data_IF_930573304466
#
_entry.id   IF_930573304466
#
_cell.length_a   1.000
_cell.length_b   1.000
_cell.length_c   1.000
_cell.angle_alpha   90.00
_cell.angle_beta   90.00
_cell.angle_gamma   90.00
#
_symmetry.space_group_name_H-M   'P 1'
#
loop_
_entity.id
_entity.type
_entity.pdbx_description
1 polymer ?
#
# COMPACT_ATOMS: atom_id res chain seq x y z
N UNK A 1 -17.13 25.45 4.87
CA UNK A 1 -16.99 25.59 3.57
C UNK A 1 -15.78 25.82 2.28
N UNK A 2 -14.95 26.27 2.79
CA UNK A 2 -13.12 25.72 1.94
C UNK A 2 -13.20 24.88 2.07
N UNK A 3 -13.06 23.66 3.17
CA UNK A 3 -12.30 22.29 3.43
C UNK A 3 -13.31 21.81 2.38
N UNK A 4 -15.15 21.57 2.15
CA UNK A 4 -15.27 21.02 1.51
C UNK A 4 -15.49 21.41 -0.24
N UNK A 5 -14.82 22.75 -0.28
CA UNK A 5 -14.67 23.16 -1.63
C UNK A 5 -13.12 22.06 -2.20
N UNK A 6 -12.42 22.12 -0.96
CA UNK A 6 -11.28 21.90 -0.96
C UNK A 6 -11.11 19.98 -1.39
N UNK A 7 -12.19 19.28 -0.45
CA UNK A 7 -12.07 18.27 -0.27
C UNK A 7 -13.14 17.66 -2.15
N UNK A 8 -14.32 18.33 -2.26
CA UNK A 8 -14.49 18.24 -4.05
C UNK A 8 -13.71 18.30 -4.72
N UNK A 9 -13.01 19.36 -5.54
CA UNK A 9 -11.90 19.48 -6.16
C UNK A 9 -10.79 18.33 -6.20
N UNK A 10 -10.51 17.79 -4.99
CA UNK A 10 -9.09 16.23 -4.38
C UNK A 10 -10.72 15.11 -5.30
N UNK A 11 -11.89 15.47 -4.66
CA UNK A 11 -12.33 14.11 -5.21
C UNK A 11 -12.47 14.07 -6.70
N UNK A 12 -12.91 15.44 -7.90
CA UNK A 12 -12.92 15.78 -8.78
C UNK A 12 -11.87 15.39 -9.85
N UNK A 13 -10.62 15.86 -9.36
CA UNK A 13 -9.17 15.42 -9.51
C UNK A 13 -8.28 13.89 -9.54
N UNK A 14 -9.02 13.45 -8.06
CA UNK A 14 -9.08 12.15 -8.23
C UNK A 14 -9.80 11.07 -9.50
N UNK A 15 -11.16 11.09 -9.32
CA UNK A 15 -11.78 10.59 -10.39
C UNK A 15 -11.65 10.76 -11.87
N UNK A 16 -10.95 12.27 -12.28
CA UNK A 16 -10.36 12.55 -13.39
C UNK A 16 -8.91 11.91 -13.90
N UNK A 17 -8.35 11.55 -12.85
CA UNK A 17 -6.99 11.40 -13.17
C UNK A 17 -6.40 10.06 -12.42
N UNK A 18 -6.99 9.01 -11.89
CA UNK A 18 -7.00 8.04 -10.81
C UNK A 18 -5.71 7.65 -11.14
N UNK A 19 -5.06 7.23 -12.46
CA UNK A 19 -3.89 6.78 -12.39
C UNK A 19 -2.57 7.69 -12.21
N UNK A 20 -3.00 8.78 -12.62
CA UNK A 20 -1.68 9.87 -12.47
C UNK A 20 -1.60 9.87 -11.05
N UNK A 21 -2.95 10.47 -10.04
CA UNK A 21 -2.77 10.49 -8.29
C UNK A 21 -2.26 8.89 -7.73
N UNK A 22 -2.72 8.08 -8.55
CA UNK A 22 -1.63 6.99 -7.62
C UNK A 22 -0.30 7.42 -8.24
N UNK A 23 0.23 7.07 -9.12
CA UNK A 23 1.57 7.08 -9.11
C UNK A 23 2.47 8.37 -8.80
N UNK A 24 1.26 9.53 -8.30
CA UNK A 24 2.08 10.51 -7.68
C UNK A 24 2.15 10.34 -6.00
N UNK A 25 1.10 9.45 -5.74
CA UNK A 25 1.07 9.67 -4.23
C UNK A 25 1.80 8.54 -3.88
N UNK A 26 1.88 7.59 -4.86
CA UNK A 26 2.82 6.33 -4.18
C UNK A 26 4.35 6.84 -3.85
N UNK A 27 4.51 7.38 -5.32
CA UNK A 27 6.11 7.98 -5.61
C UNK A 27 6.22 8.95 -4.26
N UNK A 28 5.52 10.53 -4.54
CA UNK A 28 5.84 10.85 -3.08
C UNK A 28 6.08 10.26 -1.80
N UNK A 29 4.92 9.56 -1.71
CA UNK A 29 5.09 8.78 -0.04
C UNK A 29 6.30 7.89 0.12
N UNK A 30 6.94 7.16 -0.77
CA UNK A 30 7.74 5.80 -0.51
C UNK A 30 9.32 7.37 -0.47
N UNK A 31 9.12 7.90 -1.20
CA UNK A 31 10.44 8.97 -1.27
C UNK A 31 10.62 9.77 -0.17
N UNK A 32 9.63 10.62 0.45
CA UNK A 32 9.51 11.08 1.39
C UNK A 32 9.48 10.54 3.02
N UNK A 33 8.80 8.69 2.90
CA UNK A 33 8.80 8.03 3.93
C UNK A 33 10.73 7.31 4.31
N UNK A 34 11.23 7.30 2.91
CA UNK A 34 12.75 6.35 3.13
C UNK A 34 13.55 7.76 3.53
N UNK A 35 13.29 9.19 3.17
CA UNK A 35 14.11 10.73 3.42
C UNK A 35 13.90 10.52 5.06
N UNK A 36 12.86 10.45 5.29
CA UNK A 36 12.46 10.76 6.72
C UNK A 36 13.06 9.70 7.51
N UNK A 37 12.31 8.58 7.35
CA UNK A 37 13.53 7.15 8.19
C UNK A 37 15.23 7.80 8.16
N UNK A 38 15.66 7.90 6.98
CA UNK A 38 17.16 8.09 6.88
C UNK A 38 17.74 9.48 7.90
N UNK A 39 16.81 10.19 7.93
CA UNK A 39 17.25 11.38 8.18
C UNK A 39 17.31 11.15 10.19
N UNK A 40 15.73 11.23 10.79
CA UNK A 40 15.18 11.03 11.90
C UNK A 40 15.25 9.64 12.48
N UNK A 41 15.17 8.71 11.72
CA UNK A 41 14.82 7.24 12.77
C UNK A 41 15.89 7.07 12.54
N UNK A 42 16.87 6.99 11.81
CA UNK A 42 18.64 6.53 11.40
C UNK A 42 19.62 7.42 11.60
N UNK A 43 19.01 8.66 12.32
CA UNK A 43 20.20 10.23 12.31
C UNK A 43 21.27 10.06 11.30
N UNK A 44 20.96 10.05 10.02
CA UNK A 44 22.22 9.85 8.56
C UNK A 44 22.28 11.19 9.08
N UNK A 45 23.16 11.51 8.44
CA UNK A 45 24.46 13.05 8.12
C UNK A 45 24.13 13.25 6.60
N UNK A 46 24.05 12.29 5.49
CA UNK A 46 23.71 12.27 4.63
C UNK A 46 22.82 11.37 4.14
N UNK A 47 22.17 11.61 3.22
CA UNK A 47 21.39 10.57 2.27
C UNK A 47 21.71 9.43 1.78
N UNK A 48 21.47 8.27 2.07
CA UNK A 48 21.49 7.50 0.58
C UNK A 48 20.85 7.13 -0.45
N UNK A 49 21.59 7.94 -1.60
CA UNK A 49 20.71 8.38 -2.56
C UNK A 49 20.34 6.84 -3.74
N UNK A 50 21.12 6.12 -3.64
CA UNK A 50 21.18 4.69 -3.96
C UNK A 50 19.58 4.08 -3.63
N UNK A 51 19.49 4.10 -2.09
CA UNK A 51 18.43 3.81 -1.36
C UNK A 51 17.29 4.28 -1.75
N UNK A 52 17.34 5.58 -1.29
CA UNK A 52 16.25 6.25 -2.02
C UNK A 52 15.84 6.67 -3.43
N UNK A 53 16.61 6.30 -4.11
CA UNK A 53 15.91 5.95 -5.25
C UNK A 53 15.34 4.62 -5.84
N UNK A 54 16.26 3.38 -5.48
CA UNK A 54 15.12 2.30 -5.25
C UNK A 54 13.95 2.37 -4.48
N UNK A 55 13.92 2.98 -3.48
CA UNK A 55 12.65 3.20 -3.03
C UNK A 55 11.64 4.15 -3.39
N UNK A 56 11.87 4.58 -4.31
CA UNK A 56 11.08 6.23 -5.19
C UNK A 56 10.86 5.16 -6.51
N UNK A 57 11.72 4.45 -6.87
CA UNK A 57 11.25 3.46 -7.84
C UNK A 57 10.33 1.98 -7.86
N UNK A 58 10.40 1.70 -6.64
CA UNK A 58 9.18 0.59 -6.07
C UNK A 58 8.35 1.54 -5.95
N UNK A 59 8.18 2.66 -5.33
CA UNK A 59 6.81 3.69 -5.11
C UNK A 59 6.18 3.54 -6.29
N UNK A 60 7.38 4.25 -7.64
CA UNK A 60 6.94 4.70 -9.15
C UNK A 60 6.22 3.20 -9.64
N UNK A 61 6.98 2.33 -9.89
CA UNK A 61 6.81 0.69 -10.71
C UNK A 61 5.58 0.14 -9.57
N UNK A 62 6.11 -0.08 -8.60
CA UNK A 62 5.31 -1.17 -7.93
C UNK A 62 3.60 -0.60 -7.15
N UNK A 63 3.89 0.12 -6.58
CA UNK A 63 2.90 1.07 -5.39
C UNK A 63 2.18 1.60 -6.35
N UNK A 64 2.80 2.40 -7.32
CA UNK A 64 1.74 3.41 -8.17
C UNK A 64 1.19 2.66 -9.51
N UNK A 65 1.82 2.32 -10.30
CA UNK A 65 1.62 1.90 -11.68
C UNK A 65 1.04 0.29 -11.11
N UNK A 66 1.62 -0.84 -10.86
CA UNK A 66 1.14 -2.28 -10.62
C UNK A 66 -0.41 -2.34 -9.64
N UNK A 67 0.52 -1.33 -8.58
CA UNK A 67 -0.67 -1.89 -7.79
C UNK A 67 -2.02 -1.22 -8.51
N UNK A 68 -2.09 0.09 -8.94
CA UNK A 68 -3.06 0.90 -9.75
C UNK A 68 -3.94 -0.56 -10.72
N UNK A 69 -3.00 -0.81 -11.86
CA UNK A 69 -3.33 -1.87 -12.67
C UNK A 69 -4.27 -2.90 -11.80
N UNK A 70 -3.42 -3.86 -10.80
CA UNK A 70 -4.00 -5.06 -9.77
C UNK A 70 -5.45 -4.65 -9.56
N UNK A 71 -5.25 -3.20 -8.37
CA UNK A 71 -6.55 -3.12 -7.84
C UNK A 71 -7.40 -2.43 -7.73
N UNK A 72 -7.57 -1.56 -8.94
CA UNK A 72 -8.58 -0.98 -9.86
C UNK A 72 -9.09 -1.48 -11.46
N UNK A 73 -8.31 -2.01 -11.87
CA UNK A 73 -8.54 -2.20 -13.25
C UNK A 73 -8.62 -4.27 -13.32
N UNK A 74 -7.66 -4.77 -12.71
CA UNK A 74 -7.98 -6.39 -12.61
C UNK A 74 -9.11 -6.58 -11.37
N UNK A 75 -9.30 -6.40 -10.26
CA UNK A 75 -10.25 -6.37 -9.15
C UNK A 75 -11.70 -6.26 -9.74
N UNK A 76 -11.67 -4.92 -10.29
CA UNK A 76 -13.05 -4.52 -10.91
C UNK A 76 -13.44 -5.59 -12.20
N UNK A 77 -12.74 -6.07 -12.65
CA UNK A 77 -13.07 -7.17 -13.52
C UNK A 77 -13.20 -8.58 -12.88
N UNK A 78 -12.48 -8.79 -11.93
CA UNK A 78 -12.61 -10.15 -11.02
C UNK A 78 -14.01 -10.26 -10.37
N UNK A 79 -14.09 -8.93 -9.59
CA UNK A 79 -15.31 -9.00 -8.88
C UNK A 79 -16.10 -7.41 -8.88
N UNK A 80 -17.13 -7.64 -10.18
CA UNK A 80 -17.58 -6.41 -10.65
C UNK A 80 -18.41 -6.20 -9.95
N UNK A 81 -18.92 -6.78 -8.64
CA UNK A 81 -19.80 -5.66 -7.71
C UNK A 81 -19.17 -5.26 -6.39
N UNK A 82 -17.54 -5.01 -6.37
CA UNK A 82 -16.78 -4.30 -5.89
C UNK A 82 -16.73 -3.10 -5.99
N UNK A 83 -17.27 -2.56 -7.14
CA UNK A 83 -17.73 -1.51 -7.60
C UNK A 83 -18.45 -0.60 -7.11
N UNK A 84 -19.80 -1.10 -7.34
CA UNK A 84 -21.22 -0.59 -6.50
C UNK A 84 -20.97 -0.76 -4.88
N UNK A 85 -20.31 -1.61 -4.19
CA UNK A 85 -20.50 -1.45 -3.15
C UNK A 85 -19.83 -0.71 -2.68
N UNK A 86 -18.91 0.62 -2.86
CA UNK A 86 -18.04 1.48 -2.36
C UNK A 86 -18.89 2.52 -3.25
N UNK A 87 -19.77 2.63 -3.66
CA UNK A 87 -20.76 3.72 -3.94
C UNK A 87 -22.36 3.96 -3.13
N UNK A 88 -22.47 2.63 -2.37
CA UNK A 88 -23.88 2.84 -1.66
C UNK A 88 -23.36 3.81 -0.26
N UNK A 89 -24.31 4.74 -0.67
CA UNK A 89 -24.66 6.41 0.17
C UNK A 89 -24.93 6.00 1.70
N UNK A 90 -24.62 5.07 2.47
CA UNK A 90 -25.17 4.76 3.66
C UNK A 90 -24.31 3.57 3.82
N UNK A 91 -23.81 2.75 5.51
CA UNK A 91 -23.41 1.97 6.15
C UNK A 91 -24.55 1.24 6.03
N UNK A 92 -25.62 1.09 6.03
CA UNK A 92 -26.67 0.14 6.83
C UNK A 92 -26.88 -0.72 5.35
N UNK A 93 -27.13 0.14 3.79
CA UNK A 93 -27.01 0.34 2.78
C UNK A 93 -25.80 -1.18 2.31
N UNK A 94 -24.57 -0.30 2.78
CA UNK A 94 -23.59 -1.60 2.33
C UNK A 94 -23.79 -2.96 3.38
N UNK A 95 -24.29 -2.92 4.36
CA UNK A 95 -24.08 -4.31 5.06
C UNK A 95 -25.60 -4.99 4.77
N UNK A 96 -26.37 -4.52 3.96
CA UNK A 96 -27.34 -5.09 3.04
C UNK A 96 -27.00 -5.92 1.63
N UNK A 97 -25.65 -5.27 1.44
CA UNK A 97 -25.74 -6.11 -0.05
C UNK A 97 -24.69 -6.73 0.34
N UNK A 98 -25.33 -8.04 0.25
CA UNK A 98 -24.72 -9.14 0.38
C UNK A 98 -23.24 -9.67 -0.33
N UNK A 99 -24.02 -9.62 -2.03
CA UNK A 99 -23.26 -9.87 -3.19
C UNK A 99 -21.81 -8.82 -2.61
N UNK A 100 -22.22 -7.67 -2.28
CA UNK A 100 -20.90 -6.53 -2.28
C UNK A 100 -20.29 -6.94 -1.14
N UNK A 101 -20.71 -7.72 -0.31
CA UNK A 101 -20.16 -8.18 0.87
C UNK A 101 -19.02 -9.42 0.75
N UNK A 102 -19.46 -10.17 0.11
CA UNK A 102 -18.51 -11.25 -0.78
C UNK A 102 -17.50 -11.05 -1.94
N UNK A 103 -18.23 -10.10 -2.69
CA UNK A 103 -16.50 -9.44 -3.17
C UNK A 103 -15.77 -8.55 -2.62
N UNK A 104 -16.30 -8.42 -1.49
CA UNK A 104 -14.83 -7.49 -0.66
C UNK A 104 -14.34 -8.28 0.38
N UNK A 105 -15.23 -9.41 0.61
CA UNK A 105 -14.16 -11.01 1.47
C UNK A 105 -13.24 -11.18 0.15
N UNK A 106 -14.03 -11.58 -0.77
CA UNK A 106 -12.84 -12.37 -1.64
C UNK A 106 -11.63 -11.26 -2.24
N UNK A 107 -12.26 -9.73 -2.73
CA UNK A 107 -10.98 -9.25 -2.57
C UNK A 107 -10.02 -8.76 -1.52
N UNK A 108 -10.35 -9.14 -0.31
CA UNK A 108 -9.51 -9.16 1.19
C UNK A 108 -8.42 -10.37 1.12
N UNK A 109 -9.58 -11.61 0.56
CA UNK A 109 -8.51 -12.57 0.36
C UNK A 109 -7.84 -12.95 -0.76
N UNK A 110 -8.02 -12.03 -1.87
CA UNK A 110 -6.81 -12.32 -3.07
C UNK A 110 -5.85 -11.13 -2.50
N UNK A 111 -6.40 -9.88 -1.89
CA UNK A 111 -5.03 -8.95 -1.45
C UNK A 111 -4.15 -9.91 -0.37
N UNK A 112 -4.29 -10.42 0.82
CA UNK A 112 -3.95 -10.94 1.97
C UNK A 112 -3.55 -12.72 1.42
N UNK A 113 -3.64 -13.41 0.71
CA UNK A 113 -3.43 -14.46 0.36
C UNK A 113 -2.96 -14.88 -0.90
N UNK A 114 -2.90 -14.04 -2.01
CA UNK A 114 -2.42 -13.93 -2.85
C UNK A 114 -1.39 -13.11 -3.34
N UNK A 115 -1.92 -12.28 -3.77
CA UNK A 115 -0.78 -10.64 -3.96
C UNK A 115 0.12 -10.20 -2.42
N UNK A 116 -0.08 -10.12 -1.38
CA UNK A 116 0.96 -10.14 -0.20
C UNK A 116 2.05 -11.02 -0.37
N UNK A 117 1.49 -12.59 -0.38
CA UNK A 117 2.54 -13.55 -0.59
C UNK A 117 3.92 -14.07 -1.77
N UNK A 118 2.39 -14.07 -2.73
CA UNK A 118 3.02 -13.80 -3.99
C UNK A 118 3.55 -13.06 -4.62
N UNK A 119 3.22 -11.87 -4.42
CA UNK A 119 3.90 -10.63 -5.02
C UNK A 119 4.46 -8.99 -4.82
N UNK A 120 4.23 -8.98 -3.56
CA UNK A 120 4.36 -7.65 -3.04
C UNK A 120 5.84 -8.32 -1.61
N UNK A 121 5.70 -9.89 -0.97
CA UNK A 121 6.81 -9.66 -0.45
C UNK A 121 7.96 -10.24 -1.51
N UNK A 122 7.82 -10.91 -2.61
CA UNK A 122 8.39 -11.11 -3.47
C UNK A 122 9.40 -10.12 -4.14
N UNK A 123 8.69 -9.29 -4.98
CA UNK A 123 9.31 -8.12 -5.33
C UNK A 123 10.07 -6.88 -3.90
N UNK A 124 9.43 -7.12 -2.88
CA UNK A 124 10.02 -6.02 -1.75
C UNK A 124 11.22 -6.60 -1.27
N UNK A 125 11.30 -8.17 -1.02
CA UNK A 125 12.92 -8.71 -1.03
C UNK A 125 13.80 -8.52 -1.74
N UNK A 126 13.51 -8.56 -3.05
CA UNK A 126 14.16 -8.64 -4.37
C UNK A 126 14.38 -6.90 -4.09
N UNK A 127 13.99 -5.88 -3.88
CA UNK A 127 14.02 -4.41 -4.03
C UNK A 127 15.56 -4.62 -2.50
N UNK A 128 15.32 -5.48 -1.77
CA UNK A 128 16.00 -4.84 -0.49
C UNK A 128 17.19 -5.43 -0.48
N UNK A 129 17.31 -6.85 -1.60
CA UNK A 129 18.45 -7.60 -2.13
C UNK A 129 19.11 -6.52 -2.73
N UNK A 130 19.04 -5.54 -3.77
CA UNK A 130 19.33 -4.58 -4.96
C UNK A 130 19.60 -3.45 -3.72
N UNK A 131 19.09 -2.53 -3.00
CA UNK A 131 19.46 -2.02 -2.24
C UNK A 131 20.78 -2.44 -1.24
N UNK A 132 20.74 -3.60 -0.72
CA UNK A 132 22.30 -4.17 0.54
C UNK A 132 23.23 -4.26 -0.80
N UNK A 133 23.11 -4.86 -2.09
CA UNK A 133 23.72 -5.33 -3.02
C UNK A 133 24.41 -4.54 -3.73
N UNK A 134 23.61 -3.62 -4.77
CA UNK A 134 23.67 -3.41 -5.92
C UNK A 134 23.63 -4.65 -7.04
N UNK A 135 25.41 -4.11 -7.99
CA UNK A 135 25.34 -5.44 -8.80
C UNK A 135 25.80 -6.29 -8.57
N UNK A 136 26.18 -6.72 -7.00
CA UNK A 136 26.26 -7.83 -6.40
C UNK A 136 24.82 -8.99 -6.20
N UNK A 137 23.35 -8.46 -6.23
CA UNK A 137 22.05 -8.67 -5.50
C UNK A 137 21.70 -10.12 -6.90
N UNK A 138 21.18 -10.32 -5.48
CA UNK A 138 20.98 -12.03 -6.06
C UNK A 138 19.48 -12.98 -5.47
N UNK A 139 18.31 -13.17 -6.64
CA UNK A 139 17.52 -13.43 -6.45
C UNK A 139 17.31 -14.58 -5.50
N UNK A 140 18.23 -15.03 -5.58
CA UNK A 140 17.81 -16.69 -5.07
C UNK A 140 18.07 -16.42 -3.70
N UNK A 141 18.80 -15.41 -2.99
CA UNK A 141 19.18 -15.07 -1.95
C UNK A 141 17.87 -14.05 -1.17
N UNK A 142 17.60 -13.28 -1.97
CA UNK A 142 16.22 -12.72 -1.75
C UNK A 142 14.90 -13.70 -1.86
N UNK A 143 14.91 -14.30 -2.68
CA UNK A 143 13.41 -15.23 -2.29
C UNK A 143 14.27 -16.21 -0.86
N UNK A 144 15.28 -16.86 -0.77
CA UNK A 144 15.73 -17.55 0.12
C UNK A 144 15.15 -17.07 1.26
N UNK A 145 15.94 -15.45 1.57
CA UNK A 145 15.45 -15.04 3.06
C UNK A 145 13.89 -14.89 3.02
N UNK A 146 12.92 -14.44 1.98
CA UNK A 146 11.65 -14.19 2.21
C UNK A 146 11.28 -15.34 2.74
N UNK A 147 11.83 -16.72 2.03
CA UNK A 147 11.08 -17.92 2.38
C UNK A 147 11.72 -17.92 3.93
N UNK A 148 12.64 -18.12 4.63
CA UNK A 148 12.94 -18.23 5.82
C UNK A 148 11.88 -17.30 6.73
N UNK A 149 12.04 -16.20 6.56
CA UNK A 149 11.24 -14.86 7.15
C UNK A 149 9.47 -15.62 7.07
N UNK A 150 9.27 -15.59 6.18
CA UNK A 150 7.93 -15.27 5.63
C UNK A 150 6.56 -15.60 6.51
N UNK A 151 6.79 -16.60 7.31
CA UNK A 151 5.79 -16.75 8.58
C UNK A 151 5.16 -15.08 9.44
N UNK A 152 6.86 -14.81 10.25
CA UNK A 152 6.55 -13.69 10.70
C UNK A 152 5.70 -12.43 10.13
N UNK A 153 6.62 -12.35 8.77
CA UNK A 153 6.38 -11.31 7.67
C UNK A 153 4.32 -11.24 7.59
N UNK A 154 4.53 -12.67 7.05
CA UNK A 154 3.09 -12.11 6.97
C UNK A 154 1.95 -12.57 7.87
N UNK A 155 2.61 -12.42 8.74
CA UNK A 155 1.57 -12.61 10.07
C UNK A 155 1.26 -11.03 10.70
N UNK A 156 2.69 -10.83 10.49
CA UNK A 156 2.64 -9.16 10.69
C UNK A 156 1.88 -8.49 9.78
N UNK A 157 2.07 -8.54 8.49
CA UNK A 157 0.98 -8.17 7.28
C UNK A 157 -0.06 -8.25 7.48
N UNK A 158 -0.82 -9.46 7.81
CA UNK A 158 -2.27 -9.85 7.94
C UNK A 158 -2.71 -8.68 9.13
N UNK A 159 -1.78 -8.82 10.59
CA UNK A 159 -2.20 -7.55 11.58
C UNK A 159 -2.56 -6.18 10.78
N UNK A 160 -2.39 -5.92 9.88
CA UNK A 160 -2.53 -4.36 9.45
C UNK A 160 -3.41 -4.64 8.01
N UNK A 161 -3.17 -5.53 7.36
CA UNK A 161 -3.28 -5.32 5.60
C UNK A 161 -4.92 -6.64 5.35
N UNK A 162 -5.19 -7.23 6.11
CA UNK A 162 -6.65 -7.51 6.18
C UNK A 162 -7.49 -6.53 6.61
N UNK A 163 -7.51 -5.84 7.92
CA UNK A 163 -8.16 -4.60 8.16
C UNK A 163 -8.56 -3.45 7.27
N UNK A 164 -6.82 -3.59 7.11
CA UNK A 164 -6.84 -2.26 5.95
C UNK A 164 -7.16 -2.49 4.45
N UNK A 165 -7.49 -3.63 4.07
CA UNK A 165 -7.71 -4.29 3.16
C UNK A 165 -9.84 -3.90 3.11
N UNK A 166 -9.99 -4.49 3.75
CA UNK A 166 -11.57 -4.20 4.46
C UNK A 166 -12.32 -2.95 4.34
N UNK A 167 -11.56 -2.14 5.40
CA UNK A 167 -11.54 -0.45 4.55
C UNK A 167 -11.30 -0.26 3.43
N UNK A 168 -10.10 -0.47 2.82
CA UNK A 168 -9.70 -0.11 1.63
C UNK A 168 -10.63 -0.42 0.12
N UNK A 169 -10.94 -2.17 0.30
CA UNK A 169 -12.03 -2.47 -0.95
C UNK A 169 -13.15 -1.76 -0.59
N UNK A 170 -13.82 -1.31 0.31
CA UNK A 170 -14.96 -0.90 0.90
C UNK A 170 -15.21 0.85 0.13
N UNK A 171 -14.14 1.64 -0.01
CA UNK A 171 -13.99 2.57 -0.82
C UNK A 171 -14.40 2.64 -2.15
N UNK A 172 -14.70 3.77 -2.54
CA UNK A 172 -15.45 3.90 -4.25
C UNK A 172 -13.67 3.73 -5.04
N UNK A 173 -13.97 3.01 -6.21
CA UNK A 173 -12.74 2.57 -7.34
C UNK A 173 -11.36 3.65 -7.36
N UNK A 174 -11.94 5.29 -7.37
CA UNK A 174 -11.22 6.20 -7.63
C UNK A 174 -9.94 6.43 -6.15
N UNK A 175 -11.42 6.11 -5.03
CA UNK A 175 -10.59 6.63 -3.53
C UNK A 175 -9.97 5.73 -2.53
N UNK A 176 -9.39 4.46 -3.67
CA UNK A 176 -9.06 2.84 -3.16
C UNK A 176 -7.48 3.45 -2.88
N UNK A 177 -6.48 3.84 -4.31
CA UNK A 177 -5.02 4.01 -3.65
C UNK A 177 -5.16 5.13 -3.06
N UNK A 178 -5.25 6.53 -3.13
CA UNK A 178 -5.39 7.45 -2.24
C UNK A 178 -5.55 6.69 -0.26
N UNK A 179 -6.82 6.22 -0.29
CA UNK A 179 -7.24 4.97 1.15
C UNK A 179 -5.89 4.57 1.55
N UNK A 180 -5.78 3.91 0.40
CA UNK A 180 -4.40 2.38 0.53
C UNK A 180 -3.05 2.91 1.09
N UNK A 181 -2.52 4.57 0.38
CA UNK A 181 -1.22 5.18 0.71
C UNK A 181 -1.46 5.73 1.76
N UNK A 182 -2.75 6.43 2.45
CA UNK A 182 -2.98 6.70 3.16
C UNK A 182 -2.92 6.11 4.84
N UNK A 183 -3.69 4.81 4.66
CA UNK A 183 -3.63 3.93 5.61
C UNK A 183 -2.13 3.23 5.87
N UNK A 184 -1.47 2.63 4.69
CA UNK A 184 0.32 2.62 5.00
C UNK A 184 0.88 3.57 5.84
N UNK A 185 0.49 5.16 5.47
CA UNK A 185 1.28 6.35 6.08
C UNK A 185 1.22 5.74 7.64
N UNK A 186 -0.10 6.30 7.78
CA UNK A 186 -0.36 6.62 8.98
C UNK A 186 -0.09 5.13 10.05
N UNK A 187 -0.18 4.24 9.88
CA UNK A 187 0.31 2.64 10.40
C UNK A 187 1.72 2.77 10.47
N UNK A 188 2.64 3.00 9.47
CA UNK A 188 4.05 2.95 9.93
C UNK A 188 4.21 4.51 10.82
N UNK A 189 3.33 5.62 10.66
CA UNK A 189 3.36 6.39 12.03
C UNK A 189 3.07 5.77 13.61
N UNK A 190 2.08 5.25 13.26
CA UNK A 190 1.44 4.58 14.94
C UNK A 190 3.13 3.45 15.16
N UNK A 191 3.25 2.63 14.20
CA UNK A 191 4.60 1.82 14.87
C UNK A 191 5.67 2.14 14.55
N UNK A 192 5.88 3.56 14.26
CA UNK A 192 7.12 3.74 14.75
C UNK A 192 7.21 4.79 15.78
N UNK A 193 5.85 5.34 16.57
CA UNK A 193 5.61 5.75 17.60
C UNK A 193 5.44 4.10 18.83
N UNK A 194 4.73 3.95 18.11
CA UNK A 194 4.73 2.58 19.70
C UNK A 194 6.21 1.83 19.54
N UNK A 195 6.80 1.46 18.61
CA UNK A 195 8.47 1.25 19.14
C UNK A 195 9.26 2.28 19.33
N UNK A 196 8.88 3.08 19.01
CA UNK A 196 10.48 4.57 19.63
C UNK A 196 10.45 4.64 21.14
N UNK A 197 9.15 4.53 21.33
CA UNK A 197 8.84 4.11 22.69
C UNK A 197 9.21 3.07 24.28
N UNK A 198 9.60 2.03 23.14
CA UNK A 198 10.63 0.72 23.38
C UNK A 198 11.87 1.02 23.53
N UNK A 199 12.36 2.07 22.74
CA UNK A 199 13.66 2.31 23.09
C UNK A 199 14.49 3.09 24.00
N UNK A 200 13.46 3.52 24.97
CA UNK A 200 13.75 4.63 25.95
C UNK A 200 13.36 4.44 27.23
N UNK A 201 13.58 3.32 27.59
CA UNK A 201 13.43 2.38 28.99
C UNK A 201 14.95 1.61 29.34
#
# INVERSE_FOLDING_TARGET
KMLTCALARAAAHGRAYPFSLSLGTATGKTFAADALTQRYIEGADTLDYRRLGLFTAFGFYYLGAFQYLLYVKGFARWFPRAASFGEHATMAARLRDVEGLRDLALQVGAGNFLHIPLLFFPAFYCTQECIAHGNGASLRRALSRYAHNARDDLLNAWLIWIPGHALFFSVPLWARLPTNHALSFGFVCVLSFLRGGKMSS
#
